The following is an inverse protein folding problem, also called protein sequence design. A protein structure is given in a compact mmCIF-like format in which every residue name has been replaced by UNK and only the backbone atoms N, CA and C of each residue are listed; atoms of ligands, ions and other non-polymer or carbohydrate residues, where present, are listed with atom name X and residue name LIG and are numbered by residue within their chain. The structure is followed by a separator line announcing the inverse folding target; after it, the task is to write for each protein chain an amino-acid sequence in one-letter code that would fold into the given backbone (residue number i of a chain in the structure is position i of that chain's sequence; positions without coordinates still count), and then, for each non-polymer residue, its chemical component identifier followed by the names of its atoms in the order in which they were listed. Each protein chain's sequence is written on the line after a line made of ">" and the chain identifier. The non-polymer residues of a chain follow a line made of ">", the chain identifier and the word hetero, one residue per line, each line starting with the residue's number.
data_IF_161819610326
#
_entry.id   IF_161819610326
#
_cell.length_a   1.000
_cell.length_b   1.000
_cell.length_c   1.000
_cell.angle_alpha   90.00
_cell.angle_beta   90.00
_cell.angle_gamma   90.00
#
_symmetry.space_group_name_H-M   'P 1'
#
loop_
_entity.id
_entity.type
_entity.pdbx_description
1 polymer ?
#
# COMPACT_ATOMS: atom_id res chain seq x y z
N UNK A 1 25.79 13.90 21.47
CA UNK A 1 25.13 14.93 20.51
C UNK A 1 25.66 15.09 19.08
N UNK A 2 26.84 15.25 19.46
CA UNK A 2 27.79 14.83 17.74
C UNK A 2 27.46 14.44 16.90
N UNK A 3 27.30 13.01 17.34
CA UNK A 3 26.77 11.92 16.34
C UNK A 3 25.55 11.84 15.57
N UNK A 4 24.60 12.91 15.84
CA UNK A 4 23.01 13.17 15.94
C UNK A 4 23.24 14.02 14.77
N UNK A 5 24.21 14.99 14.55
CA UNK A 5 24.80 16.53 13.70
C UNK A 5 25.85 15.85 12.59
N UNK A 6 26.70 15.07 12.93
CA UNK A 6 26.98 14.29 11.75
C UNK A 6 25.81 13.38 10.64
N UNK A 7 24.92 12.30 11.32
CA UNK A 7 23.50 11.70 10.52
C UNK A 7 23.14 12.16 10.19
N UNK A 8 22.80 13.75 10.45
CA UNK A 8 21.84 15.10 9.94
C UNK A 8 22.21 16.01 8.56
N UNK A 9 23.64 16.43 8.82
CA UNK A 9 24.90 17.10 8.09
C UNK A 9 24.70 16.22 6.86
N UNK A 10 25.24 14.85 7.02
CA UNK A 10 25.13 13.51 5.53
C UNK A 10 24.02 13.47 5.37
N UNK A 11 22.38 13.06 5.83
CA UNK A 11 21.00 13.20 5.14
C UNK A 11 21.22 14.22 4.50
N UNK A 12 20.96 15.42 5.34
CA UNK A 12 20.93 16.78 4.37
C UNK A 12 21.99 16.80 2.74
N UNK A 13 23.04 16.52 3.32
CA UNK A 13 24.22 17.02 1.99
C UNK A 13 23.37 15.55 0.92
N UNK A 14 23.40 14.35 1.42
CA UNK A 14 22.46 13.63 -0.27
C UNK A 14 21.51 13.97 -0.45
N UNK A 15 20.59 14.65 0.73
CA UNK A 15 19.23 15.25 -0.27
C UNK A 15 19.51 16.46 -1.09
N UNK A 16 20.38 17.21 -0.66
CA UNK A 16 20.83 17.93 -1.65
C UNK A 16 21.37 17.88 -3.08
N UNK A 17 21.78 17.14 -3.31
CA UNK A 17 22.35 16.85 -4.73
C UNK A 17 21.78 15.83 -5.18
N UNK A 18 20.00 15.51 -4.84
CA UNK A 18 18.72 15.18 -5.47
C UNK A 18 18.72 15.54 -6.66
N UNK A 19 18.16 15.19 -8.07
CA UNK A 19 17.85 16.21 -8.55
C UNK A 19 16.02 16.33 -8.48
N UNK A 20 15.43 17.38 -8.44
CA UNK A 20 14.40 17.55 -7.86
C UNK A 20 13.15 17.12 -9.20
N UNK A 21 13.56 17.04 -10.30
CA UNK A 21 12.84 16.48 -10.87
C UNK A 21 12.78 14.97 -11.05
N UNK A 22 13.93 14.36 -10.19
CA UNK A 22 14.04 12.80 -10.09
C UNK A 22 12.60 12.25 -8.74
N UNK A 23 13.24 13.42 -7.92
CA UNK A 23 12.54 13.60 -6.97
C UNK A 23 10.92 13.05 -6.58
N UNK A 24 10.68 14.35 -7.93
CA UNK A 24 9.18 13.81 -7.99
C UNK A 24 8.65 12.84 -8.82
N UNK A 25 8.94 12.62 -10.23
CA UNK A 25 9.49 11.12 -10.81
C UNK A 25 8.71 10.14 -9.60
N UNK A 26 10.00 10.19 -8.86
CA UNK A 26 10.01 9.00 -7.79
C UNK A 26 8.54 8.77 -7.10
N UNK A 27 8.29 9.92 -6.65
CA UNK A 27 7.25 10.07 -5.12
C UNK A 27 5.75 9.70 -6.22
N UNK A 28 6.00 10.20 -7.50
CA UNK A 28 4.45 9.84 -8.13
C UNK A 28 4.57 8.52 -8.63
N UNK A 29 6.00 8.04 -8.80
CA UNK A 29 5.77 6.23 -9.49
C UNK A 29 5.27 5.54 -8.06
N UNK A 30 5.92 6.30 -6.79
CA UNK A 30 5.71 5.02 -5.80
C UNK A 30 4.11 5.41 -5.50
N UNK A 31 3.48 6.75 -5.42
CA UNK A 31 2.58 6.69 -5.13
C UNK A 31 1.48 5.99 -6.22
N UNK A 32 1.78 5.33 -7.55
CA UNK A 32 1.12 4.82 -8.78
C UNK A 32 1.33 2.89 -8.32
N UNK A 33 2.58 3.06 -7.85
CA UNK A 33 2.71 1.19 -7.69
C UNK A 33 2.00 0.99 -6.08
N UNK A 34 1.88 1.58 -5.58
CA UNK A 34 1.18 1.71 -4.04
C UNK A 34 -0.50 1.41 -4.08
N UNK A 35 -0.69 2.48 -5.37
CA UNK A 35 -2.41 2.04 -5.43
C UNK A 35 -2.64 1.05 -6.81
N UNK A 36 -1.46 0.12 -6.75
CA UNK A 36 -2.08 -0.80 -8.28
C UNK A 36 -2.93 -1.20 -7.83
N UNK A 37 -3.20 -2.03 -6.75
CA UNK A 37 -4.38 -2.90 -6.22
C UNK A 37 -5.65 -2.52 -6.52
N UNK A 38 -5.67 -1.12 -6.50
CA UNK A 38 -6.75 -0.13 -6.75
C UNK A 38 -7.43 0.05 -7.73
N UNK A 39 -6.52 0.70 -8.97
CA UNK A 39 -6.39 0.29 -10.09
C UNK A 39 -6.68 -1.13 -10.04
N UNK A 40 -6.28 -1.57 -10.45
CA UNK A 40 -6.48 -3.11 -10.81
C UNK A 40 -8.67 -3.52 -10.44
N UNK A 41 -8.61 -3.17 -8.57
CA UNK A 41 -9.63 -2.95 -8.86
C UNK A 41 -11.04 -2.06 -9.19
N UNK A 42 -10.31 -1.30 -10.08
CA UNK A 42 -11.43 -0.23 -11.17
C UNK A 42 -12.27 -0.96 -12.17
N UNK A 43 -11.58 -1.93 -12.74
CA UNK A 43 -11.52 -2.53 -14.31
C UNK A 43 -12.27 -4.03 -13.59
N UNK A 44 -11.27 -4.70 -12.42
CA UNK A 44 -11.68 -6.06 -12.52
C UNK A 44 -13.25 -6.17 -11.16
N UNK A 45 -13.14 -4.86 -11.00
CA UNK A 45 -14.31 -5.66 -9.05
C UNK A 45 -14.63 -3.79 -8.93
N UNK A 46 -15.47 -3.37 -9.25
CA UNK A 46 -16.05 -1.83 -9.25
C UNK A 46 -17.04 -2.35 -8.06
N UNK A 47 -17.44 -3.72 -7.86
CA UNK A 47 -18.44 -3.42 -6.59
C UNK A 47 -17.74 -3.29 -4.90
N UNK A 48 -16.49 -3.51 -5.08
CA UNK A 48 -15.39 -3.31 -4.29
C UNK A 48 -14.37 -2.87 -3.48
N UNK A 49 -14.23 -1.54 -4.49
CA UNK A 49 -13.77 -0.67 -4.62
C UNK A 49 -13.20 -0.18 -3.53
N UNK A 50 -14.47 0.36 -2.91
CA UNK A 50 -14.23 1.53 -1.41
C UNK A 50 -13.49 0.30 -0.22
N UNK A 51 -13.90 -1.07 -0.33
CA UNK A 51 -12.56 -1.96 0.61
C UNK A 51 -11.31 -2.55 0.30
N UNK A 52 -11.34 -2.51 -1.30
CA UNK A 52 -9.98 -2.43 -1.70
C UNK A 52 -9.15 -1.14 -1.38
N UNK A 53 -9.81 0.21 -1.80
CA UNK A 53 -8.82 0.98 -0.99
C UNK A 53 -8.60 1.31 0.35
N UNK A 54 -9.44 1.06 1.45
CA UNK A 54 -9.20 1.69 2.73
C UNK A 54 -8.16 0.60 2.89
N UNK A 55 -8.17 -1.17 2.24
CA UNK A 55 -7.22 -2.21 2.70
C UNK A 55 -5.92 -1.46 2.60
N UNK A 56 -5.70 -0.91 1.36
CA UNK A 56 -4.39 -0.27 0.41
C UNK A 56 -3.57 0.37 1.41
N UNK A 57 -4.19 1.02 2.37
CA UNK A 57 -3.63 2.22 3.25
C UNK A 57 -2.35 1.05 4.17
N UNK A 58 -3.74 -0.03 4.88
CA UNK A 58 -2.01 -1.05 5.76
C UNK A 58 -1.39 -1.65 5.32
N UNK A 59 -2.13 -2.07 4.08
CA UNK A 59 -1.45 -3.18 3.14
C UNK A 59 -0.31 -3.07 2.93
N UNK A 60 -0.04 -1.82 2.51
CA UNK A 60 1.37 -1.36 1.84
C UNK A 60 2.34 -0.62 2.91
N UNK A 61 2.19 -1.53 4.12
CA UNK A 61 3.06 -1.77 5.18
C UNK A 61 3.66 -3.28 5.17
N UNK A 62 3.21 -4.11 4.10
CA UNK A 62 3.25 -5.67 4.63
C UNK A 62 3.20 -5.99 2.91
N UNK A 63 3.96 -6.44 2.52
CA UNK A 63 4.36 -7.10 1.19
C UNK A 63 3.22 -8.38 0.74
N UNK A 64 2.98 -9.55 1.98
CA UNK A 64 2.11 -10.02 1.44
C UNK A 64 0.52 -9.48 1.92
N UNK A 65 0.40 -8.53 2.27
CA UNK A 65 -0.99 -8.30 2.42
C UNK A 65 -0.93 -7.14 0.94
N UNK A 66 -0.28 -6.84 0.72
CA UNK A 66 -0.56 -6.07 -0.90
C UNK A 66 -0.60 -6.78 -2.16
N UNK A 67 -0.09 -8.31 -1.91
CA UNK A 67 0.09 -9.08 -3.02
C UNK A 67 -1.31 -9.76 -2.72
N UNK A 68 -1.82 -10.09 -1.56
CA UNK A 68 -2.71 -10.53 -1.58
C UNK A 68 -4.47 -9.73 -1.73
N UNK A 69 -4.11 -8.35 -2.27
CA UNK A 69 -4.99 -7.16 -2.17
C UNK A 69 -5.01 -7.18 -3.95
N UNK A 70 -3.84 -7.48 -4.26
CA UNK A 70 -3.90 -7.46 -6.00
C UNK A 70 -4.83 -9.14 -6.33
N UNK A 71 -4.22 -10.09 -5.92
CA UNK A 71 -5.05 -11.19 -6.49
C UNK A 71 -6.66 -11.14 -6.18
N UNK A 72 -6.58 -10.37 -4.85
CA UNK A 72 -8.21 -10.11 -4.44
C UNK A 72 -9.06 -8.96 -5.81
N UNK A 73 -8.15 -8.03 -6.21
CA UNK A 73 -8.74 -7.09 -6.95
C UNK A 73 -8.74 -7.51 -8.33
N UNK A 74 -8.05 -8.51 -8.71
CA UNK A 74 -7.96 -9.21 -9.54
C UNK A 74 -9.34 -10.09 -10.09
N UNK A 75 -9.70 -10.99 -9.25
CA UNK A 75 -10.22 -11.89 -9.13
C UNK A 75 -11.55 -11.29 -8.83
N UNK A 76 -12.12 -10.82 -7.68
CA UNK A 76 -12.96 -10.53 -7.29
C UNK A 76 -14.20 -11.14 -6.37
N UNK A 77 -13.83 -12.12 -6.52
CA UNK A 77 -14.40 -12.91 -5.30
C UNK A 77 -13.39 -13.00 -4.08
N UNK A 78 -13.93 -12.59 -2.86
CA UNK A 78 -13.46 -13.10 -1.34
C UNK A 78 -14.56 -14.00 -0.88
N UNK A 79 -13.42 -15.20 -0.67
CA UNK A 79 -14.17 -15.94 -0.41
C UNK A 79 -14.42 -15.80 1.06
N UNK A 80 -15.84 -15.80 1.34
CA UNK A 80 -16.86 -15.41 2.41
C UNK A 80 -16.42 -16.55 3.28
N UNK A 81 -15.64 -15.88 4.40
CA UNK A 81 -15.24 -16.86 5.38
C UNK A 81 -16.75 -17.04 6.18
N UNK A 82 -17.44 -17.88 5.91
CA UNK A 82 -18.63 -18.10 7.20
C UNK A 82 -18.24 -17.87 8.24
N UNK A 83 -18.93 -16.43 9.13
CA UNK A 83 -18.83 -16.42 10.41
C UNK A 83 -19.81 -17.35 11.16
N UNK A 84 -18.51 -18.37 11.90
CA UNK A 84 -19.13 -19.61 12.46
C UNK A 84 -20.34 -19.32 13.12
N UNK A 85 -21.39 -19.75 12.84
CA UNK A 85 -22.58 -19.75 13.84
C UNK A 85 -22.14 -20.79 14.71
N UNK A 86 -21.45 -20.51 16.23
CA UNK A 86 -21.27 -21.35 16.86
C UNK A 86 -21.03 -20.04 17.88
N UNK A 87 -22.34 -19.56 18.34
CA UNK A 87 -22.66 -18.36 19.75
C UNK A 87 -24.21 -18.62 19.76
N UNK A 88 -24.42 -19.98 19.03
CA UNK A 88 -25.73 -19.71 19.66
C UNK A 88 -26.50 -21.69 19.98
N UNK A 89 -25.06 -22.34 21.15
CA UNK A 89 -25.44 -23.41 21.84
C UNK A 89 -24.28 -23.00 22.82
N UNK A 90 -23.77 -22.48 24.27
CA UNK A 90 -23.40 -22.40 24.61
C UNK A 90 -24.01 -21.94 26.17
#
# INVERSE_FOLDING_TARGET
>A
MEFLTETYQSFMSALDGLDPVFMTVVIVLTIVVWFVPTIIAIFCNRKHLGKIFIANVPAGLSWIAWSALIIWAATGKMKSKKTKDEAASA
#
